data_IF_198049057990
#
_entry.id   IF_198049057990
#
_cell.length_a   1.000
_cell.length_b   1.000
_cell.length_c   1.000
_cell.angle_alpha   90.00
_cell.angle_beta   90.00
_cell.angle_gamma   90.00
#
_symmetry.space_group_name_H-M   'P 1'
#
loop_
_entity.id
_entity.type
_entity.pdbx_description
1 polymer ?
#
# COMPACT_ATOMS: atom_id res chain seq x y z
N UNK A 1 -9.47 16.78 -14.53
CA UNK A 1 -9.43 16.04 -13.43
C UNK A 1 -9.15 14.99 -12.95
N UNK A 2 -8.64 14.30 -12.08
CA UNK A 2 -8.38 12.65 -11.84
C UNK A 2 -9.42 12.77 -11.08
N UNK A 3 -10.69 11.11 -11.38
CA UNK A 3 -11.84 10.80 -9.82
C UNK A 3 -10.32 10.21 -9.01
N UNK A 4 -9.99 10.53 -8.02
CA UNK A 4 -9.84 10.24 -7.10
C UNK A 4 -11.04 9.51 -5.82
N UNK A 5 -11.03 8.39 -5.44
CA UNK A 5 -11.46 7.25 -4.58
C UNK A 5 -11.02 7.25 -3.22
N UNK A 6 -11.16 7.64 -2.02
CA UNK A 6 -10.40 7.27 -1.07
C UNK A 6 -11.19 6.38 -0.17
N UNK A 7 -10.68 4.87 -0.03
CA UNK A 7 -11.17 4.26 0.98
C UNK A 7 -11.11 5.05 2.24
N UNK A 8 -11.46 3.91 3.47
CA UNK A 8 -11.16 4.56 4.34
C UNK A 8 -9.86 4.79 5.06
N UNK A 9 -10.03 5.10 6.06
CA UNK A 9 -8.40 4.70 7.04
C UNK A 9 -8.65 3.33 7.76
N UNK A 10 -7.43 2.43 7.74
CA UNK A 10 -7.33 1.46 8.64
C UNK A 10 -6.07 1.32 9.35
N UNK A 11 -6.31 1.06 10.95
CA UNK A 11 -5.17 0.78 12.07
C UNK A 11 -5.69 2.26 12.83
N UNK A 12 -5.16 3.28 13.54
CA UNK A 12 -4.71 3.07 14.89
C UNK A 12 -3.85 4.63 14.87
N UNK A 13 -4.42 5.62 16.16
CA UNK A 13 -3.97 6.96 15.29
C UNK A 13 -2.42 6.97 15.94
N UNK A 14 -1.36 6.25 16.19
CA UNK A 14 0.00 6.56 16.38
C UNK A 14 0.58 6.89 15.43
N UNK A 15 2.09 6.90 15.46
CA UNK A 15 3.08 8.03 14.27
C UNK A 15 2.88 8.75 14.11
N UNK A 16 3.46 9.11 13.22
CA UNK A 16 3.34 10.56 12.27
C UNK A 16 2.49 10.33 10.63
N UNK A 17 1.98 11.38 10.35
CA UNK A 17 1.28 11.35 9.12
C UNK A 17 2.16 11.25 7.63
N UNK A 18 1.75 10.49 6.91
CA UNK A 18 2.21 10.55 5.26
C UNK A 18 1.51 10.43 4.30
N UNK A 19 1.68 10.26 3.26
CA UNK A 19 1.37 10.86 2.16
C UNK A 19 2.33 10.30 0.71
N UNK A 20 1.94 9.48 -0.37
CA UNK A 20 2.73 9.39 -1.39
C UNK A 20 2.55 10.12 -2.33
N UNK A 21 1.60 10.96 -2.08
CA UNK A 21 0.89 11.74 -3.32
C UNK A 21 2.09 12.75 -3.95
N UNK A 22 3.21 13.07 -2.69
CA UNK A 22 4.47 13.96 -2.90
C UNK A 22 5.60 12.94 -4.37
N UNK A 23 5.17 11.59 -3.79
CA UNK A 23 6.49 10.66 -4.55
C UNK A 23 5.33 10.35 -6.22
N UNK A 24 4.34 10.93 -6.58
CA UNK A 24 3.81 10.37 -7.58
C UNK A 24 3.79 11.67 -8.35
N UNK A 25 4.11 11.58 -9.45
CA UNK A 25 4.30 12.75 -10.91
C UNK A 25 2.32 12.70 -10.86
N UNK A 26 2.19 14.14 -10.68
CA UNK A 26 0.72 14.09 -10.92
C UNK A 26 0.28 15.00 -11.94
N UNK A 27 1.69 15.03 -13.00
CA UNK A 27 1.18 16.16 -14.51
C UNK A 27 1.05 14.44 -15.35
N UNK A 28 1.55 13.62 -14.98
CA UNK A 28 0.80 12.16 -15.88
C UNK A 28 0.29 11.10 -14.48
N UNK A 29 0.26 9.82 -15.68
CA UNK A 29 -0.65 9.22 -14.79
C UNK A 29 0.54 8.12 -14.09
N UNK A 30 0.79 8.47 -12.72
CA UNK A 30 1.98 7.16 -12.24
C UNK A 30 0.95 6.13 -11.38
N UNK A 31 2.11 4.97 -11.45
CA UNK A 31 0.72 3.87 -10.71
C UNK A 31 2.04 2.91 -10.21
N UNK A 32 1.64 2.44 -8.90
CA UNK A 32 2.19 1.40 -8.14
C UNK A 32 2.67 0.34 -8.99
N UNK A 33 4.22 0.02 -9.26
CA UNK A 33 5.28 -1.09 -9.89
C UNK A 33 5.48 -2.01 -9.15
N UNK A 34 6.05 -1.88 -7.88
CA UNK A 34 6.43 -2.62 -7.17
C UNK A 34 5.64 -2.09 -5.57
N UNK A 35 5.59 -3.11 -4.30
CA UNK A 35 5.25 -2.98 -3.40
C UNK A 35 5.97 -3.83 -2.25
N UNK A 36 6.91 -3.18 -1.51
CA UNK A 36 8.27 -3.90 -0.31
C UNK A 36 7.32 -3.79 0.65
N UNK A 37 7.04 -4.71 1.35
CA UNK A 37 6.61 -4.49 2.66
C UNK A 37 7.35 -5.85 3.69
N UNK A 38 7.48 -4.95 4.84
CA UNK A 38 8.14 -5.63 5.76
C UNK A 38 7.38 -6.22 7.09
N UNK A 39 6.89 -7.31 7.65
CA UNK A 39 6.57 -7.46 8.76
C UNK A 39 6.44 -8.83 9.58
N UNK A 40 6.55 -9.04 10.77
CA UNK A 40 6.12 -10.07 11.62
C UNK A 40 4.82 -10.13 12.30
N UNK A 41 4.34 -10.18 13.35
CA UNK A 41 3.31 -10.23 13.85
C UNK A 41 2.03 -9.05 13.71
N UNK A 42 3.09 -7.71 12.94
CA UNK A 42 2.71 -6.61 11.95
C UNK A 42 3.12 -5.97 10.84
N UNK A 43 2.44 -5.27 9.98
CA UNK A 43 3.08 -4.30 9.36
C UNK A 43 4.56 -3.66 10.32
N UNK A 44 5.73 -3.81 9.62
CA UNK A 44 6.78 -3.21 10.30
C UNK A 44 6.82 -1.88 9.44
N UNK A 45 6.70 -2.69 7.96
CA UNK A 45 6.83 -1.17 6.81
C UNK A 45 6.30 -1.18 5.58
N UNK A 46 6.07 -0.49 4.86
CA UNK A 46 5.56 -0.55 3.72
C UNK A 46 6.44 0.61 2.93
N UNK A 47 6.85 0.00 1.65
CA UNK A 47 7.38 1.28 0.72
C UNK A 47 7.21 0.50 -0.94
N UNK A 48 5.95 1.80 -1.64
CA UNK A 48 5.64 1.34 -3.16
C UNK A 48 6.58 2.50 -3.58
N UNK A 49 7.41 1.28 -5.45
CA UNK A 49 7.71 1.90 -5.89
C UNK A 49 6.99 2.68 -7.31
N UNK A 50 6.60 4.10 -7.43
CA UNK A 50 5.55 4.51 -8.59
C UNK A 50 6.72 4.26 -10.06
N UNK A 51 5.56 4.62 -10.84
CA UNK A 51 6.14 4.25 -12.38
C UNK A 51 5.32 5.18 -13.29
N UNK A 52 5.64 6.11 -13.80
CA UNK A 52 4.89 6.57 -14.77
C UNK A 52 4.82 6.16 -15.96
N UNK A 53 3.79 6.56 -17.31
CA UNK A 53 3.43 5.95 -18.45
C UNK A 53 4.57 6.46 -19.59
N UNK A 54 5.66 7.09 -18.90
CA UNK A 54 7.29 6.87 -19.93
C UNK A 54 8.14 6.19 -19.12
N UNK A 55 7.97 5.24 -18.43
CA UNK A 55 8.61 4.28 -17.44
C UNK A 55 9.86 4.68 -16.87
N UNK A 56 8.98 6.29 -16.46
CA UNK A 56 10.40 6.88 -15.22
C UNK A 56 9.59 6.36 -13.43
N UNK A 57 10.53 5.49 -13.14
CA UNK A 57 10.57 4.38 -11.48
C UNK A 57 10.84 5.51 -10.41
N UNK A 58 10.08 5.65 -9.20
CA UNK A 58 10.62 6.32 -8.04
C UNK A 58 10.09 5.58 -7.12
N UNK A 59 10.92 5.32 -6.03
CA UNK A 59 10.64 4.93 -4.78
C UNK A 59 9.80 6.16 -4.01
N UNK A 60 8.57 5.65 -3.46
CA UNK A 60 8.20 6.50 -2.20
C UNK A 60 9.69 6.40 -1.05
N UNK A 61 9.27 7.21 0.06
CA UNK A 61 10.18 7.14 1.16
C UNK A 61 9.49 5.84 1.98
N UNK A 62 10.54 4.73 2.48
CA UNK A 62 9.60 3.71 3.34
C UNK A 62 8.95 4.15 4.41
N UNK A 63 8.07 3.69 4.92
CA UNK A 63 6.93 4.06 5.98
C UNK A 63 7.40 2.99 7.48
N UNK A 64 8.04 3.36 8.33
CA UNK A 64 7.72 2.53 9.38
C UNK A 64 9.59 1.89 9.27
N UNK A 65 9.85 0.33 10.48
CA UNK A 65 10.88 0.06 10.88
C UNK A 65 11.90 -1.00 9.87
N UNK A 66 12.80 -1.86 10.24
CA UNK A 66 13.54 -2.72 9.42
C UNK A 66 13.21 -4.06 10.11
N UNK A 67 12.64 -4.12 11.09
CA UNK A 67 12.13 -5.59 11.96
C UNK A 67 11.14 -6.19 10.68
N UNK A 68 10.92 -7.58 11.26
CA UNK A 68 10.17 -8.05 10.22
C UNK A 68 10.89 -9.32 9.20
N UNK A 69 10.31 -10.28 8.61
CA UNK A 69 10.71 -10.48 6.76
C UNK A 69 10.34 -9.59 5.84
N UNK A 70 11.17 -9.68 5.35
CA UNK A 70 10.90 -8.21 3.85
C UNK A 70 10.27 -9.45 2.65
N UNK A 71 9.52 -8.85 2.38
CA UNK A 71 8.46 -9.31 0.91
C UNK A 71 8.52 -8.39 -0.59
N UNK A 72 8.94 -8.62 -1.21
CA UNK A 72 8.64 -7.85 -2.60
C UNK A 72 7.60 -8.39 -3.72
N UNK A 73 6.79 -7.53 -3.68
CA UNK A 73 5.65 -7.73 -5.29
C UNK A 73 6.11 -6.85 -6.24
N UNK A 74 6.93 -7.28 -7.24
CA UNK A 74 6.42 -6.85 -8.26
C UNK A 74 5.15 -6.70 -9.55
N UNK A 75 4.92 -5.91 -9.89
CA UNK A 75 4.06 -5.75 -11.32
C UNK A 75 4.65 -5.91 -12.26
N UNK A 76 4.06 -6.92 -13.38
CA UNK A 76 4.49 -6.73 -14.91
C UNK A 76 3.79 -5.75 -15.38
N UNK A 77 3.89 -5.90 -16.98
CA UNK A 77 3.22 -4.91 -17.83
C UNK A 77 1.85 -5.12 -17.84
N UNK A 78 1.08 -4.13 -17.77
CA UNK A 78 -0.52 -4.03 -17.72
C UNK A 78 -1.15 -4.55 -16.56
N UNK A 79 0.07 -4.82 -15.23
CA UNK A 79 -0.66 -4.90 -14.01
C UNK A 79 -1.19 -3.97 -12.87
N UNK A 80 -2.26 -4.31 -12.42
CA UNK A 80 -2.60 -3.42 -11.72
C UNK A 80 -3.18 -3.55 -10.34
N UNK A 81 -2.94 -3.22 -9.24
CA UNK A 81 -3.61 -3.51 -7.89
C UNK A 81 -5.25 -2.94 -7.97
N UNK A 82 -6.22 -3.83 -7.66
CA UNK A 82 -7.58 -3.58 -7.94
C UNK A 82 -8.24 -4.38 -6.70
N UNK A 83 -7.37 -4.59 -5.87
CA UNK A 83 -8.04 -5.46 -4.75
C UNK A 83 -7.03 -5.58 -3.20
N UNK A 84 -6.99 -4.94 -2.20
CA UNK A 84 -6.25 -4.93 -0.99
C UNK A 84 -6.98 -5.82 0.17
N UNK A 85 -6.83 -6.71 0.55
CA UNK A 85 -7.27 -7.29 2.02
C UNK A 85 -6.00 -7.03 2.63
N UNK A 86 -6.95 -7.37 4.11
CA UNK A 86 -5.55 -6.68 5.50
C UNK A 86 -6.62 -6.87 6.65
N UNK A 87 -6.07 -7.03 7.66
CA UNK A 87 -6.52 -7.19 8.84
C UNK A 87 -6.02 -5.97 10.41
N UNK A 88 -6.51 -5.77 10.87
CA UNK A 88 -6.07 -3.99 11.73
C UNK A 88 -6.61 -3.97 12.99
N UNK A 89 -6.09 -4.03 13.58
CA UNK A 89 -6.05 -3.36 15.07
C UNK A 89 -5.59 -1.99 15.67
N UNK A 90 -4.53 -2.08 16.59
CA UNK A 90 -4.15 -0.34 16.45
C UNK A 90 -3.52 -0.58 16.14
N UNK A 91 -2.57 -1.17 15.04
CA UNK A 91 -1.69 -0.93 14.13
C UNK A 91 -2.46 -1.33 12.55
N UNK A 92 -1.55 -1.57 11.33
CA UNK A 92 -1.81 -1.88 10.25
C UNK A 92 -1.00 -3.54 10.08
N UNK A 93 -1.96 -4.79 10.74
CA UNK A 93 -1.30 -6.03 11.59
C UNK A 93 -1.08 -6.78 10.05
N UNK A 94 -2.16 -6.92 9.26
CA UNK A 94 -1.94 -7.49 7.94
C UNK A 94 -1.77 -7.01 6.60
N UNK A 95 -1.34 -7.22 5.72
CA UNK A 95 -1.73 -6.99 4.14
C UNK A 95 -1.49 -7.66 3.06
N UNK A 96 -2.26 -7.80 2.16
CA UNK A 96 -2.42 -8.84 1.06
C UNK A 96 -2.91 -7.90 -0.43
N UNK A 97 -2.08 -7.42 -1.48
CA UNK A 97 -2.69 -6.92 -2.72
C UNK A 97 -2.86 -8.21 -4.18
N UNK A 98 -3.58 -7.79 -4.83
CA UNK A 98 -4.04 -8.34 -5.55
C UNK A 98 -4.40 -7.90 -7.28
N UNK A 99 -3.76 -8.26 -8.00
CA UNK A 99 -3.49 -7.67 -9.52
C UNK A 99 -5.08 -7.88 -10.22
N UNK A 100 -5.51 -7.18 -11.09
CA UNK A 100 -6.51 -7.63 -12.35
C UNK A 100 -5.89 -8.40 -13.27
N UNK A 101 -5.19 -9.28 -13.01
CA UNK A 101 -4.65 -10.39 -13.62
C UNK A 101 -4.93 -11.68 -12.53
N UNK A 102 -5.63 -11.43 -11.67
CA UNK A 102 -5.54 -12.63 -10.33
C UNK A 102 -4.17 -12.64 -9.52
N UNK A 103 -2.95 -11.76 -10.29
CA UNK A 103 -2.19 -12.48 -8.61
C UNK A 103 -1.89 -11.86 -7.88
N UNK A 104 -1.70 -12.46 -6.73
CA UNK A 104 -1.59 -12.23 -5.34
C UNK A 104 -0.26 -11.95 -4.53
N UNK A 105 0.22 -11.01 -3.69
CA UNK A 105 1.26 -10.88 -3.06
C UNK A 105 0.64 -11.75 -2.03
N UNK A 106 2.75 -12.03 -1.20
CA UNK A 106 2.12 -13.01 0.00
C UNK A 106 1.61 -11.89 0.61
N UNK A 107 0.75 -13.07 1.88
CA UNK A 107 0.16 -12.28 3.13
C UNK A 107 1.73 -11.48 3.81
N UNK A 108 1.25 -10.32 4.32
CA UNK A 108 2.68 -9.93 5.53
C UNK A 108 1.70 -9.41 6.60
N UNK A 109 2.23 -10.15 7.68
CA UNK A 109 1.68 -9.61 8.83
C UNK A 109 1.09 -11.25 9.64
N UNK A 110 0.34 -10.50 10.59
CA UNK A 110 -0.43 -11.31 11.79
C UNK A 110 -2.20 -11.13 10.87
N UNK A 111 -2.91 -11.16 12.41
CA UNK A 111 -4.12 -11.53 12.07
C UNK A 111 -4.43 -10.39 13.31
N UNK A 112 -4.94 -9.11 13.27
CA UNK A 112 -5.63 -8.02 13.78
C UNK A 112 -6.68 -8.51 14.85
N UNK A 113 -7.31 -7.14 15.16
CA UNK A 113 -8.82 -7.27 15.77
C UNK A 113 -9.85 -7.40 14.78
N UNK A 114 -9.42 -6.97 13.26
CA UNK A 114 -10.91 -7.03 12.42
C UNK A 114 -9.97 -6.80 10.89
N UNK A 115 -10.44 -7.99 9.87
CA UNK A 115 -10.17 -8.01 8.64
C UNK A 115 -10.92 -6.85 8.03
N UNK A 116 -10.50 -6.84 6.99
CA UNK A 116 -10.96 -5.77 5.59
C UNK A 116 -10.25 -6.19 4.35
N UNK A 117 -11.52 -6.23 3.42
CA UNK A 117 -11.61 -6.34 1.77
C UNK A 117 -11.87 -4.73 1.57
N UNK A 118 -10.91 -4.42 0.93
CA UNK A 118 -10.72 -3.05 -0.32
C UNK A 118 -10.74 -3.09 -1.96
N UNK A 119 -11.89 -2.93 -2.34
CA UNK A 119 -11.79 -3.17 -3.96
C UNK A 119 -13.13 -2.18 -4.22
N UNK A 120 -13.00 -1.73 -5.74
CA UNK A 120 -13.53 -0.58 -5.86
C UNK A 120 -13.96 -0.93 -7.65
N UNK A 121 -14.90 -1.53 -8.60
CA UNK A 121 -14.93 -1.86 -9.73
C UNK A 121 -14.88 -0.48 -10.22
N UNK A 122 -14.20 -0.66 -11.44
CA UNK A 122 -13.53 0.73 -12.04
C UNK A 122 -12.17 1.34 -11.81
N UNK A 123 -11.59 1.06 -10.71
CA UNK A 123 -10.74 1.88 -9.88
C UNK A 123 -9.58 0.69 -10.03
N UNK A 124 -8.34 1.55 -9.82
CA UNK A 124 -6.98 0.65 -9.29
C UNK A 124 -6.48 1.58 -8.34
N UNK A 125 -5.40 0.82 -7.69
CA UNK A 125 -4.82 1.82 -6.09
C UNK A 125 -3.69 2.61 -7.11
N UNK A 126 -3.73 4.04 -6.70
CA UNK A 126 -3.47 5.31 -7.03
C UNK A 126 -2.05 5.09 -6.66
N UNK A 127 -2.37 5.45 -4.68
CA UNK A 127 -1.38 5.73 -3.97
C UNK A 127 -1.65 5.37 -2.23
N UNK A 128 -1.02 5.33 -1.72
CA UNK A 128 -1.44 5.15 -0.10
C UNK A 128 -0.88 6.76 0.81
N UNK A 129 -1.39 6.65 2.02
CA UNK A 129 -1.42 7.63 2.76
C UNK A 129 -1.70 6.93 4.19
N UNK A 130 -0.88 7.62 4.88
CA UNK A 130 -1.39 7.42 6.77
C UNK A 130 -0.81 7.55 7.74
N UNK A 131 -0.34 6.53 9.14
CA UNK A 131 0.21 7.21 9.59
C UNK A 131 1.32 6.42 10.29
N UNK A 132 3.13 6.37 10.19
CA UNK A 132 3.89 5.57 10.62
C UNK A 132 4.87 5.94 11.81
N UNK A 133 5.50 5.03 12.41
CA UNK A 133 6.31 4.91 13.64
C UNK A 133 7.11 4.39 13.51
N UNK A 134 7.66 3.23 14.16
CA UNK A 134 8.65 2.09 14.25
C UNK A 134 7.70 1.19 13.63
N UNK A 135 6.55 1.33 12.79
CA UNK A 135 5.89 -0.02 12.88
C UNK A 135 4.63 1.47 11.38
N UNK A 136 4.04 -0.05 10.83
CA UNK A 136 2.63 0.93 10.38
C UNK A 136 1.12 0.94 11.19
N UNK A 137 1.33 2.37 11.53
CA UNK A 137 0.13 2.62 12.55
C UNK A 137 -1.39 2.49 11.54
N UNK A 138 -0.86 3.13 10.59
CA UNK A 138 -2.63 3.38 10.03
C UNK A 138 -2.36 3.62 8.03
N UNK A 139 -2.99 2.67 7.37
CA UNK A 139 -3.18 3.18 5.88
C UNK A 139 -4.15 3.23 5.45
N UNK A 140 -4.03 3.95 4.54
CA UNK A 140 -5.69 4.40 3.81
C UNK A 140 -5.31 4.20 2.23
N UNK A 141 -6.03 3.41 1.16
CA UNK A 141 -5.85 3.33 -0.16
C UNK A 141 -6.41 4.74 -0.94
N UNK A 142 -5.86 5.05 -1.60
CA UNK A 142 -6.56 5.98 -2.86
C UNK A 142 -6.66 5.43 -4.25
N UNK A 143 -7.59 5.00 -5.34
CA UNK A 143 -8.39 4.44 -5.60
C UNK A 143 -8.63 5.50 -7.33
#
# INVERSE_FOLDING_TARGET
>A
QLDILSGPTRGGDGGGPFTDLDAINTSCISIPKSINVRCGSSVDSIQITYQTADAISSPAPKRGGDGGVYYSFELGPDERIVKVTGSTGYLVDGLQFTTNKGKTSPYCGGTGASNFTEQYPGYVLWYISGRYGSLVDQIQFHW
#
